data_IF_252321934059
#
_entry.id   IF_252321934059
#
_cell.length_a   1.000
_cell.length_b   1.000
_cell.length_c   1.000
_cell.angle_alpha   90.00
_cell.angle_beta   90.00
_cell.angle_gamma   90.00
#
_symmetry.space_group_name_H-M   'P 1'
#
loop_
_entity.id
_entity.type
_entity.pdbx_description
1 polymer ?
#
# COMPACT_ATOMS: atom_id res chain seq x y z
N UNK A 1 4.00 -45.08 10.96
CA UNK A 1 4.90 -44.65 11.87
C UNK A 1 5.98 -43.32 11.73
N UNK A 2 5.52 -42.19 12.48
CA UNK A 2 6.52 -41.07 12.24
C UNK A 2 6.39 -39.83 11.47
N UNK A 3 5.03 -39.16 11.37
CA UNK A 3 5.26 -37.88 11.02
C UNK A 3 4.14 -37.12 11.73
N UNK A 4 4.17 -37.33 12.73
CA UNK A 4 3.35 -36.19 13.80
C UNK A 4 4.04 -35.33 14.68
N UNK A 5 4.90 -34.35 14.39
CA UNK A 5 5.13 -32.86 15.27
C UNK A 5 5.54 -32.09 14.49
N UNK A 6 5.16 -30.81 15.16
CA UNK A 6 5.30 -29.67 14.63
C UNK A 6 4.17 -28.68 14.07
N UNK A 7 3.09 -28.59 14.83
CA UNK A 7 2.58 -26.90 14.39
C UNK A 7 2.16 -26.64 15.92
N UNK A 8 3.06 -26.20 16.72
CA UNK A 8 2.10 -25.86 17.75
C UNK A 8 3.65 -24.58 17.30
N UNK A 9 3.05 -23.16 16.92
CA UNK A 9 4.03 -21.86 16.82
C UNK A 9 2.60 -21.51 17.05
N UNK A 10 2.64 -21.18 18.33
CA UNK A 10 1.49 -20.31 19.47
C UNK A 10 2.31 -19.05 18.60
N UNK A 11 0.67 -18.66 17.95
CA UNK A 11 0.72 -17.24 17.50
C UNK A 11 0.40 -16.58 18.88
N UNK A 12 1.47 -16.00 19.83
CA UNK A 12 1.47 -14.83 21.17
C UNK A 12 0.43 -14.06 20.52
N UNK A 13 -0.34 -13.83 21.33
CA UNK A 13 -1.62 -12.45 21.09
C UNK A 13 -0.64 -11.08 20.92
N UNK A 14 0.03 -10.77 19.74
CA UNK A 14 0.70 -9.32 19.77
C UNK A 14 -0.07 -8.30 20.57
N UNK A 15 0.96 -7.74 21.20
CA UNK A 15 0.20 -6.70 22.37
C UNK A 15 -0.42 -5.33 21.98
N UNK A 16 -1.37 -5.23 21.88
CA UNK A 16 -2.08 -3.54 21.53
C UNK A 16 -1.01 -2.75 21.12
N UNK A 17 -1.04 -2.07 20.20
CA UNK A 17 -0.37 -0.31 20.31
C UNK A 17 -0.74 0.28 21.38
N UNK A 18 0.27 1.42 21.52
CA UNK A 18 -0.43 2.24 22.57
C UNK A 18 -1.44 3.12 21.93
N UNK A 19 -2.27 3.71 22.85
CA UNK A 19 -3.37 3.82 22.29
C UNK A 19 -4.58 3.69 21.48
N UNK A 20 -4.50 2.77 21.42
CA UNK A 20 -5.55 1.65 20.81
C UNK A 20 -7.21 1.76 21.78
N UNK A 21 -8.20 1.57 21.17
CA UNK A 21 -8.35 1.16 20.03
C UNK A 21 -8.57 2.54 18.59
N UNK A 22 -8.17 3.57 19.32
CA UNK A 22 -7.72 4.64 19.03
C UNK A 22 -9.09 5.31 18.20
N UNK A 23 -9.16 5.83 17.13
CA UNK A 23 -10.65 6.48 15.80
C UNK A 23 -10.40 5.23 15.09
N UNK A 24 -12.21 4.33 15.12
CA UNK A 24 -12.47 3.73 14.39
C UNK A 24 -12.89 4.26 12.77
N UNK A 25 -12.58 3.77 11.89
CA UNK A 25 -12.78 4.56 10.33
C UNK A 25 -13.40 3.11 9.63
N UNK A 26 -14.53 3.45 8.92
CA UNK A 26 -15.20 2.20 8.10
C UNK A 26 -14.92 2.95 6.55
N UNK A 27 -14.21 2.19 5.77
CA UNK A 27 -14.06 2.55 4.49
C UNK A 27 -13.95 1.67 3.26
N UNK A 28 -14.99 1.42 2.49
CA UNK A 28 -15.69 0.24 1.43
C UNK A 28 -16.52 -1.06 2.77
N UNK A 29 -15.74 -2.03 2.88
CA UNK A 29 -16.28 -3.33 3.43
C UNK A 29 -15.39 -3.37 5.12
N UNK A 30 -14.33 -2.18 5.15
CA UNK A 30 -13.57 -2.60 6.28
C UNK A 30 -13.00 -2.16 6.96
N UNK A 31 -13.31 -2.20 8.75
CA UNK A 31 -13.22 -1.64 9.29
C UNK A 31 -11.68 -1.52 10.02
N UNK A 32 -11.54 -0.18 9.91
CA UNK A 32 -9.83 0.28 10.55
C UNK A 32 -9.57 1.07 11.71
N UNK A 33 -9.18 0.88 12.89
CA UNK A 33 -8.49 1.65 13.75
C UNK A 33 -7.34 2.49 13.47
N UNK A 34 -6.97 3.85 13.54
CA UNK A 34 -5.91 4.49 13.67
C UNK A 34 -5.99 5.69 14.83
N UNK A 35 -4.56 5.76 15.07
CA UNK A 35 -4.08 6.80 15.76
C UNK A 35 -4.89 7.77 16.20
N UNK A 36 -5.14 8.46 17.31
CA UNK A 36 -5.80 9.78 17.34
C UNK A 36 -5.29 10.66 17.21
N UNK A 37 -5.39 11.22 16.40
CA UNK A 37 -4.63 12.56 15.84
C UNK A 37 -4.73 13.69 16.77
N UNK A 38 -3.57 13.90 17.09
CA UNK A 38 -3.17 15.63 18.17
C UNK A 38 -3.67 16.69 17.51
N UNK A 39 -4.67 17.20 18.37
CA UNK A 39 -5.42 18.23 17.91
C UNK A 39 -4.32 19.68 17.12
N UNK A 40 -2.95 19.78 17.58
CA UNK A 40 -2.68 20.69 16.84
C UNK A 40 -2.20 20.49 15.51
N UNK A 41 -2.33 19.25 15.06
CA UNK A 41 -2.10 18.65 13.29
C UNK A 41 -2.83 19.78 12.77
N UNK A 42 -2.82 20.79 12.10
CA UNK A 42 -3.40 21.84 10.87
C UNK A 42 -2.23 21.55 9.61
N UNK A 43 -3.06 21.14 8.86
CA UNK A 43 -2.32 20.79 7.36
C UNK A 43 -2.27 19.68 6.47
N UNK A 44 -1.50 19.74 5.40
CA UNK A 44 -1.54 18.04 4.57
C UNK A 44 -1.00 17.14 5.58
N UNK A 45 -1.28 16.13 5.27
CA UNK A 45 -0.87 15.17 6.33
C UNK A 45 0.97 15.12 6.58
N UNK A 46 0.65 15.19 7.49
CA UNK A 46 2.13 15.57 7.97
C UNK A 46 2.44 14.52 7.79
N UNK A 47 4.37 14.40 7.90
CA UNK A 47 5.40 13.51 8.22
C UNK A 47 5.01 12.69 9.57
N UNK A 48 4.72 13.33 10.79
CA UNK A 48 4.68 13.27 11.94
C UNK A 48 3.47 12.06 12.23
N UNK A 49 3.27 11.41 12.45
CA UNK A 49 2.30 10.34 12.94
C UNK A 49 2.33 8.62 12.51
N UNK A 50 2.40 7.76 13.01
CA UNK A 50 3.06 6.19 12.85
C UNK A 50 1.43 6.12 12.65
N UNK A 51 1.38 4.80 11.53
CA UNK A 51 -0.11 4.78 11.60
C UNK A 51 -1.08 5.56 10.89
N UNK A 52 -0.80 6.59 10.18
CA UNK A 52 -1.66 7.57 9.39
C UNK A 52 -2.47 7.16 8.34
N UNK A 53 -3.46 7.26 8.46
CA UNK A 53 -4.22 7.28 7.21
C UNK A 53 -4.87 8.42 6.51
N UNK A 54 -4.56 9.07 5.50
CA UNK A 54 -5.12 9.66 4.82
C UNK A 54 -6.54 9.47 3.83
N UNK A 55 -7.73 10.28 4.57
CA UNK A 55 -9.19 9.91 3.93
C UNK A 55 -9.02 10.29 2.32
N UNK A 56 -9.17 11.07 1.81
CA UNK A 56 -8.55 11.96 0.47
C UNK A 56 -8.05 10.65 -0.27
N UNK A 57 -6.94 9.80 0.67
CA UNK A 57 -6.75 8.60 -0.83
C UNK A 57 -8.10 7.46 -1.04
N UNK A 58 -9.14 7.47 -0.16
CA UNK A 58 -9.78 6.62 -0.07
C UNK A 58 -10.69 6.15 -1.75
N UNK A 59 -10.72 7.28 -2.54
CA UNK A 59 -10.93 6.83 -3.76
C UNK A 59 -9.79 6.36 -4.84
N UNK A 60 -8.51 6.20 -4.51
CA UNK A 60 -7.52 5.57 -4.94
C UNK A 60 -7.32 3.86 -4.30
N UNK A 61 -7.81 3.88 -3.31
CA UNK A 61 -8.09 2.43 -2.55
C UNK A 61 -9.23 1.51 -3.25
N UNK A 62 -10.52 2.72 -3.54
CA UNK A 62 -11.37 2.28 -3.79
C UNK A 62 -10.96 1.41 -5.86
N UNK A 63 -10.47 2.50 -6.31
CA UNK A 63 -9.89 1.91 -7.56
C UNK A 63 -8.56 0.99 -7.67
N UNK A 64 -7.96 0.61 -6.74
CA UNK A 64 -7.01 -0.37 -6.86
C UNK A 64 -7.86 -1.69 -6.83
N UNK A 65 -9.33 -1.56 -5.64
CA UNK A 65 -10.01 -2.66 -5.56
C UNK A 65 -10.80 -3.39 -6.42
N UNK A 66 -11.44 -2.28 -7.31
CA UNK A 66 -12.40 -2.86 -8.63
C UNK A 66 -11.36 -3.15 -9.82
N UNK A 67 -9.68 -2.47 -10.12
CA UNK A 67 -9.35 -3.08 -10.53
C UNK A 67 -8.70 -4.38 -10.88
N UNK A 68 -8.31 -4.81 -9.35
CA UNK A 68 -8.31 -6.11 -8.85
C UNK A 68 -8.79 -7.40 -9.45
N UNK A 69 -10.35 -6.44 -8.68
CA UNK A 69 -11.37 -7.77 -8.92
C UNK A 69 -11.51 -7.84 -10.61
N UNK A 70 -11.48 -7.02 -11.26
CA UNK A 70 -11.52 -6.81 -12.30
C UNK A 70 -9.82 -8.34 -13.26
N UNK A 71 -8.96 -7.58 -12.81
CA UNK A 71 -7.83 -8.24 -13.07
C UNK A 71 -8.14 -10.12 -12.62
N UNK A 72 -8.78 -10.13 -11.38
CA UNK A 72 -9.44 -11.60 -11.38
C UNK A 72 -10.29 -12.22 -12.01
N UNK A 73 -11.58 -11.87 -12.34
CA UNK A 73 -12.58 -12.30 -13.00
C UNK A 73 -11.80 -12.60 -14.20
N UNK A 74 -11.69 -11.60 -15.20
CA UNK A 74 -11.34 -11.75 -16.46
C UNK A 74 -9.55 -12.18 -16.80
N UNK A 75 -8.81 -12.70 -15.39
CA UNK A 75 -7.79 -13.41 -15.83
C UNK A 75 -6.55 -12.87 -16.45
N UNK A 76 -6.16 -11.49 -16.20
CA UNK A 76 -5.56 -10.96 -17.44
C UNK A 76 -3.98 -10.55 -16.65
N UNK A 77 -4.38 -10.97 -15.43
CA UNK A 77 -2.76 -11.07 -14.53
C UNK A 77 -1.92 -12.48 -14.39
N UNK A 78 -3.13 -13.06 -14.46
CA UNK A 78 -2.16 -14.55 -14.23
C UNK A 78 -3.49 -15.67 -15.19
N UNK A 79 -3.47 -17.02 -15.09
CA UNK A 79 -4.12 -17.87 -15.44
C UNK A 79 -5.07 -18.34 -14.39
N UNK A 80 -6.36 -18.86 -15.07
CA UNK A 80 -7.62 -19.63 -14.01
C UNK A 80 -6.92 -19.89 -12.88
N UNK A 81 -7.31 -19.60 -12.05
CA UNK A 81 -6.93 -20.75 -10.39
C UNK A 81 -5.60 -20.46 -10.27
N UNK A 82 -4.39 -19.81 -10.71
CA UNK A 82 -3.59 -19.23 -10.61
C UNK A 82 -3.39 -17.99 -9.50
N UNK A 83 -2.60 -18.08 -7.80
CA UNK A 83 -2.26 -17.32 -7.15
C UNK A 83 -1.43 -15.90 -7.63
N UNK A 84 -1.94 -14.69 -7.44
CA UNK A 84 -1.68 -13.86 -7.60
C UNK A 84 -0.92 -13.21 -6.61
N UNK A 85 0.63 -12.59 -6.35
CA UNK A 85 1.32 -12.13 -4.94
C UNK A 85 0.88 -10.51 -5.60
N UNK A 86 0.97 -9.57 -4.46
CA UNK A 86 0.71 -8.54 -4.24
C UNK A 86 1.53 -8.18 -3.11
N UNK A 87 2.35 -6.95 -3.22
CA UNK A 87 2.59 -6.18 -2.05
C UNK A 87 2.16 -4.54 -2.18
N UNK A 88 1.79 -4.57 -1.01
CA UNK A 88 1.46 -2.99 -0.37
C UNK A 88 2.69 -2.69 0.31
N UNK A 89 3.03 -1.50 -0.20
CA UNK A 89 4.81 -2.09 0.17
C UNK A 89 5.05 -0.37 1.29
N UNK A 90 3.82 0.94 1.33
CA UNK A 90 3.72 1.48 2.42
C UNK A 90 2.82 1.86 2.91
N UNK A 91 2.61 -0.01 3.64
CA UNK A 91 0.52 0.26 3.99
C UNK A 91 0.74 0.59 5.16
N UNK A 92 1.49 1.73 5.74
CA UNK A 92 0.58 2.11 7.21
C UNK A 92 -0.43 0.93 8.01
N UNK A 93 -1.23 1.03 7.91
CA UNK A 93 -2.33 0.19 8.90
C UNK A 93 -2.56 -0.61 8.15
N UNK A 94 -1.94 -0.99 7.09
CA UNK A 94 -3.17 -1.86 5.82
C UNK A 94 -3.97 -1.44 5.33
N UNK A 95 -4.87 -0.93 5.45
CA UNK A 95 -6.48 -0.58 5.16
C UNK A 95 -6.43 -1.08 3.63
N UNK A 96 -5.79 -0.47 3.03
CA UNK A 96 -5.48 -1.06 1.36
C UNK A 96 -5.85 -2.82 0.99
N UNK A 97 -4.40 -3.60 1.62
CA UNK A 97 -4.63 -4.69 1.71
C UNK A 97 -5.39 -5.67 2.44
N UNK A 98 -6.18 -5.18 2.99
CA UNK A 98 -7.44 -5.39 4.00
C UNK A 98 -8.69 -5.17 3.27
N UNK A 99 -8.45 -3.88 2.58
CA UNK A 99 -9.89 -3.82 1.82
C UNK A 99 -9.69 -4.57 0.47
N UNK A 100 -8.65 -5.00 0.00
CA UNK A 100 -8.67 -6.04 -1.35
C UNK A 100 -9.53 -7.22 -0.55
N UNK A 101 -8.70 -7.98 0.67
CA UNK A 101 -9.50 -8.44 1.12
C UNK A 101 -10.84 -9.12 1.38
N UNK A 102 -11.57 -8.22 2.16
CA UNK A 102 -13.09 -8.00 2.52
C UNK A 102 -13.58 -7.55 1.20
N UNK A 103 -13.56 -7.01 0.11
CA UNK A 103 -14.36 -6.34 -1.02
C UNK A 103 -14.01 -7.51 -2.09
N UNK A 104 -13.09 -8.09 -2.42
CA UNK A 104 -12.96 -9.05 -3.33
C UNK A 104 -14.14 -9.98 -3.16
N UNK A 105 -14.86 -11.02 -4.30
CA UNK A 105 -15.64 -11.82 -3.84
C UNK A 105 -15.49 -13.10 -3.40
N UNK A 106 -15.59 -13.69 -2.24
CA UNK A 106 -15.17 -14.93 -1.55
C UNK A 106 -14.66 -15.96 -2.47
N UNK A 107 -15.48 -16.50 -3.46
CA UNK A 107 -14.65 -16.84 -4.99
C UNK A 107 -13.12 -16.43 -5.10
N UNK A 108 -12.99 -15.62 -5.12
CA UNK A 108 -11.51 -15.26 -5.42
C UNK A 108 -10.45 -15.07 -4.55
N UNK A 109 -10.78 -14.52 -3.66
CA UNK A 109 -9.59 -14.04 -2.38
C UNK A 109 -8.79 -14.80 -2.19
N UNK A 110 -9.16 -16.66 -2.28
CA UNK A 110 -8.11 -17.26 -2.13
C UNK A 110 -6.98 -17.56 -2.77
N UNK A 111 -7.26 -16.57 -4.03
CA UNK A 111 -5.99 -16.73 -5.16
C UNK A 111 -5.33 -15.34 -4.46
N UNK A 112 -5.32 -14.61 -3.83
CA UNK A 112 -4.68 -13.30 -3.02
C UNK A 112 -3.74 -13.89 -2.27
N UNK A 113 -2.59 -13.44 -2.41
CA UNK A 113 -1.35 -13.91 -1.61
C UNK A 113 -0.65 -12.41 -0.88
N UNK A 114 -1.34 -11.84 -0.51
CA UNK A 114 -0.45 -9.94 0.13
C UNK A 114 0.67 -10.15 1.22
N UNK A 115 1.35 -9.14 0.66
CA UNK A 115 2.47 -8.89 1.44
C UNK A 115 1.81 -7.21 2.22
N UNK A 116 1.70 -6.83 2.79
CA UNK A 116 1.67 -5.57 3.44
C UNK A 116 2.75 -4.86 4.42
N UNK A 117 3.88 -4.40 3.76
CA UNK A 117 4.90 -3.94 4.52
C UNK A 117 4.86 -2.45 5.02
N UNK A 118 5.70 -2.21 6.06
CA UNK A 118 6.04 -0.77 6.24
C UNK A 118 7.26 -0.81 7.18
N UNK A 119 7.82 0.39 7.19
CA UNK A 119 9.15 0.39 8.11
C UNK A 119 8.80 0.78 9.04
N UNK A 120 8.12 1.83 9.47
CA UNK A 120 7.13 2.24 10.70
C UNK A 120 6.74 0.84 11.64
N UNK A 121 7.49 0.47 12.76
CA UNK A 121 7.13 -0.27 13.82
C UNK A 121 5.78 -0.36 14.71
N UNK A 122 5.51 1.31 14.70
CA UNK A 122 4.20 1.46 15.23
C UNK A 122 3.52 1.64 14.12
N UNK A 123 3.09 2.08 12.89
CA UNK A 123 2.30 1.44 11.65
C UNK A 123 2.01 0.31 12.03
N UNK A 124 3.24 -1.59 11.45
CA UNK A 124 3.11 -2.35 11.65
C UNK A 124 2.49 -2.46 12.91
N UNK A 125 2.50 -2.13 14.10
CA UNK A 125 1.65 -2.68 15.30
C UNK A 125 0.51 -2.15 15.13
N UNK A 126 -0.06 -1.51 14.62
CA UNK A 126 -1.39 -1.02 14.34
C UNK A 126 -2.37 -1.66 13.32
N UNK A 127 -1.18 -2.05 12.45
CA UNK A 127 -1.65 -3.02 11.07
C UNK A 127 -2.15 -4.52 11.87
N UNK A 128 -0.84 -4.70 12.36
CA UNK A 128 -1.04 -6.76 13.49
C UNK A 128 -2.46 -6.40 14.32
N UNK A 129 -2.84 -5.44 15.11
CA UNK A 129 -3.77 -5.36 15.67
C UNK A 129 -5.14 -5.27 15.03
N UNK A 130 -5.41 -4.32 14.00
CA UNK A 130 -6.66 -4.46 13.15
C UNK A 130 -6.77 -5.89 12.32
N UNK A 131 -5.99 -6.36 12.06
CA UNK A 131 -5.70 -7.99 11.92
C UNK A 131 -6.51 -8.52 12.71
N UNK A 132 -5.87 -8.42 13.97
CA UNK A 132 -6.52 -9.62 14.82
C UNK A 132 -7.72 -9.23 15.27
N UNK A 133 -7.96 -8.03 15.72
CA UNK A 133 -9.24 -7.59 16.09
C UNK A 133 -10.51 -7.71 15.35
N UNK A 134 -10.19 -7.59 13.59
CA UNK A 134 -11.13 -7.82 12.50
C UNK A 134 -10.42 -8.37 11.43
N UNK A 135 -9.97 -9.99 11.66
CA UNK A 135 -9.54 -10.80 10.71
C UNK A 135 -10.29 -10.55 9.40
N UNK A 136 -9.37 -10.33 8.44
CA UNK A 136 -9.77 -10.65 6.88
C UNK A 136 -9.95 -11.94 6.43
N UNK A 137 -10.57 -12.06 5.29
CA UNK A 137 -10.66 -13.82 4.47
C UNK A 137 -9.50 -13.68 3.67
N UNK A 138 -8.30 -14.69 3.24
CA UNK A 138 -7.57 -15.13 2.65
C UNK A 138 -6.22 -15.06 3.41
N UNK A 139 -4.72 -14.44 2.78
CA UNK A 139 -3.56 -14.32 2.88
C UNK A 139 -3.05 -13.31 2.93
N UNK A 140 -2.87 -12.58 4.31
CA UNK A 140 -2.29 -11.38 5.26
C UNK A 140 -1.04 -11.59 5.67
N UNK A 141 0.11 -11.48 5.28
CA UNK A 141 1.55 -11.54 6.16
C UNK A 141 1.56 -9.49 6.13
N UNK A 142 2.01 -9.31 7.63
CA UNK A 142 2.41 -7.93 7.71
C UNK A 142 3.52 -8.00 8.52
N UNK A 143 4.48 -7.29 7.52
CA UNK A 143 5.81 -6.96 7.50
C UNK A 143 6.29 -5.76 7.81
N UNK A 144 7.40 -5.90 8.66
CA UNK A 144 8.02 -4.54 9.46
C UNK A 144 9.48 -4.52 8.64
N UNK A 145 9.49 -3.63 7.54
CA UNK A 145 10.38 -4.04 6.63
C UNK A 145 11.36 -2.36 5.54
N UNK A 146 12.37 -2.15 5.05
CA UNK A 146 12.59 -1.07 4.00
C UNK A 146 11.45 -1.65 2.83
N UNK A 147 10.70 -0.74 1.94
CA UNK A 147 9.82 -1.12 0.99
C UNK A 147 10.90 -1.75 -0.02
N UNK A 148 11.99 -1.18 -0.49
CA UNK A 148 13.14 -1.71 -1.36
C UNK A 148 13.27 -3.03 -1.28
N UNK A 149 13.53 -3.22 -0.13
CA UNK A 149 14.25 -4.61 -0.02
C UNK A 149 13.12 -5.72 0.09
N UNK A 150 11.57 -5.20 0.93
CA UNK A 150 10.39 -5.98 0.86
C UNK A 150 9.92 -6.33 -0.95
N UNK A 151 10.18 -5.44 -1.67
CA UNK A 151 9.58 -5.34 -3.28
C UNK A 151 10.72 -6.42 -3.71
N UNK A 152 11.69 -6.31 -3.18
CA UNK A 152 12.66 -7.51 -4.11
C UNK A 152 13.07 -8.65 -3.87
N UNK A 153 11.59 -9.69 -2.78
CA UNK A 153 12.12 -10.69 -2.21
C UNK A 153 11.54 -11.86 -2.96
N UNK A 154 10.40 -11.20 -3.83
CA UNK A 154 9.27 -12.15 -4.90
C UNK A 154 9.49 -11.31 -6.63
N UNK A 155 8.82 -12.18 -7.06
CA UNK A 155 8.08 -11.44 -8.38
C UNK A 155 6.66 -11.48 -7.92
N UNK A 156 6.46 -10.29 -8.05
CA UNK A 156 5.04 -9.59 -7.96
C UNK A 156 4.26 -9.36 -8.84
N UNK A 157 2.72 -9.79 -8.78
CA UNK A 157 1.47 -9.69 -9.92
C UNK A 157 0.96 -8.03 -9.67
N UNK A 158 1.51 -7.79 -8.67
CA UNK A 158 0.80 -6.39 -8.34
C UNK A 158 2.10 -5.35 -7.20
N UNK A 159 2.41 -4.47 -7.26
CA UNK A 159 3.26 -3.58 -6.51
C UNK A 159 2.74 -2.62 -6.06
N UNK A 160 1.99 -2.24 -5.01
CA UNK A 160 1.08 -1.25 -4.64
C UNK A 160 2.53 -0.25 -3.75
N UNK A 161 2.76 1.36 -4.27
CA UNK A 161 3.36 2.53 -4.11
C UNK A 161 2.76 3.70 -3.54
N UNK A 162 2.75 3.97 -2.68
CA UNK A 162 1.73 5.29 -2.16
C UNK A 162 2.58 5.48 -0.87
N UNK A 163 4.05 6.44 -1.42
CA UNK A 163 4.65 7.13 -0.46
C UNK A 163 4.15 8.43 0.17
N UNK A 164 4.64 8.81 1.78
CA UNK A 164 4.63 10.12 1.71
C UNK A 164 5.49 11.30 1.03
N UNK A 165 5.35 11.11 -0.43
CA UNK A 165 5.98 12.67 -1.37
C UNK A 165 6.61 11.60 -2.68
N UNK A 166 7.46 11.76 -2.92
CA UNK A 166 7.90 11.27 -4.23
C UNK A 166 7.86 9.37 -4.11
N UNK A 167 7.17 8.31 -5.11
CA UNK A 167 7.68 7.11 -5.22
C UNK A 167 9.09 7.10 -5.88
N UNK A 168 9.41 7.85 -6.56
CA UNK A 168 11.19 7.79 -7.33
C UNK A 168 11.35 6.68 -6.52
N UNK A 169 12.31 6.56 -5.34
CA UNK A 169 12.83 5.61 -4.48
C UNK A 169 12.68 4.64 -4.75
N UNK A 170 11.78 4.25 -5.17
CA UNK A 170 11.00 2.58 -4.99
C UNK A 170 10.77 2.58 -6.86
N UNK A 171 11.26 2.92 -7.54
CA UNK A 171 10.76 2.21 -9.17
C UNK A 171 11.35 1.59 -9.60
N UNK A 172 12.81 1.62 -9.50
CA UNK A 172 13.82 1.04 -9.71
C UNK A 172 13.75 -0.86 -9.46
N UNK A 173 13.20 -0.48 -8.37
CA UNK A 173 13.33 -1.95 -7.62
C UNK A 173 11.92 -2.70 -7.98
N UNK A 174 10.65 -1.48 -8.01
CA UNK A 174 9.28 -2.36 -8.56
C UNK A 174 9.78 -2.87 -9.68
N UNK A 175 10.49 -2.31 -10.69
CA UNK A 175 10.58 -2.61 -12.23
C UNK A 175 11.64 -3.92 -12.23
N UNK A 176 12.55 -4.17 -11.64
CA UNK A 176 13.29 -4.92 -11.64
C UNK A 176 12.30 -6.12 -11.12
N UNK A 177 11.61 -6.33 -10.05
CA UNK A 177 10.69 -6.85 -9.52
C UNK A 177 9.32 -7.36 -10.03
N UNK A 178 8.54 -7.23 -10.95
CA UNK A 178 7.60 -7.21 -11.49
C UNK A 178 7.49 -8.48 -12.39
N UNK A 179 6.63 -9.20 -12.08
CA UNK A 179 6.63 -10.48 -12.69
C UNK A 179 6.27 -10.21 -14.33
N UNK A 180 6.28 -10.95 -15.40
CA UNK A 180 6.08 -10.98 -16.33
C UNK A 180 4.78 -10.15 -17.09
N UNK A 181 3.90 -10.10 -16.44
CA UNK A 181 2.45 -9.27 -16.47
C UNK A 181 2.36 -8.81 -15.20
N UNK A 182 2.25 -7.45 -14.86
CA UNK A 182 2.16 -7.11 -13.73
C UNK A 182 1.44 -5.90 -13.43
N UNK A 183 0.61 -5.16 -12.34
CA UNK A 183 0.49 -4.10 -12.03
C UNK A 183 1.56 -3.47 -11.49
N UNK A 184 1.96 -1.80 -11.43
CA UNK A 184 2.62 -1.33 -10.60
C UNK A 184 2.02 -0.50 -10.34
N UNK A 185 1.01 0.27 -9.78
CA UNK A 185 0.30 1.02 -8.58
C UNK A 185 0.83 2.26 -8.36
N UNK A 186 1.06 2.88 -8.33
CA UNK A 186 1.82 4.60 -8.25
C UNK A 186 1.19 5.40 -8.03
N UNK A 187 1.32 6.51 -6.54
CA UNK A 187 0.96 7.66 -6.17
C UNK A 187 2.37 8.81 -5.82
N UNK A 188 1.83 9.49 -6.48
CA UNK A 188 2.65 10.61 -5.57
C UNK A 188 1.98 11.56 -5.24
N UNK A 189 2.61 12.16 -3.96
CA UNK A 189 1.61 12.85 -2.99
C UNK A 189 2.85 14.34 -3.10
N UNK A 190 3.95 14.50 -3.42
CA UNK A 190 4.50 15.48 -3.72
C UNK A 190 4.22 16.58 -5.00
N UNK A 191 3.17 16.99 -5.08
CA UNK A 191 2.97 17.72 -5.97
C UNK A 191 2.97 18.90 -6.35
N UNK A 192 3.71 19.57 -5.14
CA UNK A 192 4.26 21.12 -5.38
C UNK A 192 5.53 20.82 -6.32
N UNK A 193 6.31 19.68 -6.39
CA UNK A 193 7.42 19.38 -6.56
C UNK A 193 7.10 18.68 -8.44
N UNK A 194 6.21 18.46 -8.46
CA UNK A 194 5.67 17.76 -9.86
C UNK A 194 4.80 18.91 -10.59
N UNK A 195 4.20 20.13 -10.13
CA UNK A 195 3.65 20.99 -10.71
C UNK A 195 4.22 22.15 -10.77
N UNK A 196 5.73 22.39 -10.79
CA UNK A 196 6.48 23.12 -10.50
C UNK A 196 6.94 24.59 -9.72
N UNK A 197 6.07 24.17 -8.60
CA UNK A 197 5.43 25.12 -7.26
C UNK A 197 7.15 25.05 -6.30
N UNK A 198 7.06 23.93 -6.73
CA UNK A 198 8.95 23.82 -6.07
C UNK A 198 9.86 23.25 -6.98
N UNK A 199 10.55 24.23 -7.35
CA UNK A 199 11.62 23.85 -9.07
C UNK A 199 12.99 22.92 -8.52
N UNK A 200 13.27 23.30 -7.32
CA UNK A 200 14.55 22.66 -7.35
C UNK A 200 14.47 21.42 -6.37
N UNK A 201 13.25 20.89 -6.01
CA UNK A 201 12.76 19.71 -6.05
C UNK A 201 12.34 18.43 -6.90
N UNK A 202 11.87 19.28 -7.92
CA UNK A 202 11.40 18.76 -8.90
C UNK A 202 12.67 18.51 -10.02
N UNK A 203 13.41 19.02 -9.85
CA UNK A 203 14.47 18.85 -10.65
C UNK A 203 15.47 17.74 -9.86
N UNK A 204 15.47 17.67 -8.85
CA UNK A 204 16.28 16.84 -8.05
C UNK A 204 15.52 15.63 -7.74
N UNK A 205 14.15 15.38 -8.12
CA UNK A 205 13.38 14.30 -7.99
C UNK A 205 13.19 13.31 -8.98
N UNK A 206 12.60 14.24 -10.18
CA UNK A 206 12.05 14.07 -11.46
C UNK A 206 12.40 14.63 -12.39
N UNK A 207 14.46 14.81 -12.30
CA UNK A 207 14.97 15.44 -13.31
C UNK A 207 14.20 16.41 -14.29
N UNK A 208 12.91 16.80 -14.00
CA UNK A 208 12.41 17.51 -14.44
C UNK A 208 11.70 19.27 -14.02
N UNK A 209 11.24 20.11 -14.89
CA UNK A 209 10.97 21.70 -14.62
C UNK A 209 9.84 21.61 -15.32
N UNK A 210 8.66 21.41 -14.71
CA UNK A 210 7.15 22.05 -14.84
C UNK A 210 7.08 23.54 -15.08
N UNK A 211 6.18 23.98 -15.42
CA UNK A 211 6.01 25.53 -15.93
C UNK A 211 4.56 25.71 -14.98
N UNK A 212 4.56 26.35 -14.31
CA UNK A 212 3.38 26.94 -13.10
C UNK A 212 2.16 27.48 -14.26
N UNK A 213 1.40 26.52 -14.61
CA UNK A 213 0.36 27.54 -15.63
C UNK A 213 -0.94 26.18 -15.47
N UNK A 214 -1.33 26.72 -16.05
CA UNK A 214 -3.28 26.07 -16.14
C UNK A 214 -3.04 24.46 -16.68
N UNK A 215 -2.25 24.51 -17.44
CA UNK A 215 -1.67 22.53 -17.34
C UNK A 215 -0.74 21.88 -16.64
N UNK A 216 -0.42 22.75 -15.82
CA UNK A 216 0.74 22.05 -14.23
C UNK A 216 -0.08 20.92 -13.77
N UNK A 217 -1.27 20.52 -13.58
CA UNK A 217 -1.45 18.84 -13.75
C UNK A 217 -1.48 17.97 -14.19
N UNK A 218 -1.61 18.17 -15.61
CA UNK A 218 -1.28 17.41 -16.88
C UNK A 218 0.04 17.21 -17.22
N UNK A 219 1.39 18.52 -16.84
CA UNK A 219 2.37 18.30 -16.83
C UNK A 219 3.25 17.04 -15.79
N UNK A 220 2.51 17.41 -14.46
CA UNK A 220 2.55 16.72 -13.38
C UNK A 220 2.74 15.12 -13.77
N UNK A 221 1.87 15.12 -14.03
CA UNK A 221 1.26 13.24 -14.75
C UNK A 221 2.34 13.05 -15.87
N UNK A 222 2.52 13.54 -16.86
CA UNK A 222 3.32 13.65 -17.82
C UNK A 222 5.00 13.08 -17.11
N UNK A 223 4.96 14.08 -16.47
CA UNK A 223 6.58 13.93 -15.82
C UNK A 223 6.62 12.56 -15.18
N UNK A 224 5.48 12.20 -14.13
CA UNK A 224 5.57 11.28 -13.18
C UNK A 224 5.50 10.16 -14.30
N UNK A 225 4.99 9.82 -15.55
CA UNK A 225 4.84 8.85 -16.30
C UNK A 225 5.71 8.18 -16.77
N UNK A 226 7.11 9.70 -17.47
CA UNK A 226 8.43 9.67 -17.49
C UNK A 226 9.17 8.92 -17.06
N UNK A 227 8.91 8.98 -15.91
CA UNK A 227 10.05 8.97 -14.51
C UNK A 227 9.35 7.16 -14.60
N UNK A 228 8.78 6.74 -14.71
CA UNK A 228 8.11 5.47 -14.76
C UNK A 228 8.61 4.41 -16.34
N UNK A 229 8.49 4.89 -17.26
CA UNK A 229 8.73 4.41 -18.49
C UNK A 229 10.21 4.45 -18.80
#
# INVERSE_FOLDING_TARGET
MLFSSIIEGGMGLSKLPEGWPGTEIIEGKTLTNVPIKPESQKGPAAKEGSGFLNPAMAGSRTRSVLMLNDALENNWLVKPDAQIRIIDALAATSIRSRRWLNEIPQSLVDRLMIVSNDLDETAVSWARANQQENPTLGQLEIKQGDARISILESGWQWIDIDPFGSPIPFLDVAMQSCARTAVVDVCATDTAALTGSATSSGRRRYDAMAVVDDLRHDTAMRVLLGSIA
#
